data_IF_741670612784
#
_entry.id   IF_741670612784
#
_cell.length_a   1.000
_cell.length_b   1.000
_cell.length_c   1.000
_cell.angle_alpha   90.00
_cell.angle_beta   90.00
_cell.angle_gamma   90.00
#
_symmetry.space_group_name_H-M   'P 1'
#
loop_
_entity.id
_entity.type
_entity.pdbx_description
1 polymer ?
#
# COMPACT_ATOMS: atom_id res chain seq x y z
N UNK A 1 7.86 -27.15 -19.18
CA UNK A 1 7.54 -27.09 -18.06
C UNK A 1 7.63 -25.68 -17.70
N UNK A 2 6.25 -25.27 -17.41
CA UNK A 2 5.78 -23.87 -16.47
C UNK A 2 4.34 -23.93 -15.83
N UNK A 3 3.48 -24.20 -17.12
CA UNK A 3 2.07 -23.90 -17.21
C UNK A 3 1.32 -23.95 -16.26
N UNK A 4 1.66 -24.40 -15.07
CA UNK A 4 0.73 -24.20 -13.46
C UNK A 4 0.94 -22.93 -12.75
N UNK A 5 2.30 -22.83 -12.50
CA UNK A 5 2.89 -21.65 -12.21
C UNK A 5 2.46 -20.00 -12.04
N UNK A 6 2.55 -20.38 -13.59
CA UNK A 6 2.55 -19.28 -14.28
C UNK A 6 0.90 -18.59 -14.01
N UNK A 7 0.15 -19.67 -14.69
CA UNK A 7 -1.43 -19.97 -14.64
C UNK A 7 -1.64 -19.38 -13.20
N UNK A 8 -1.27 -19.41 -12.08
CA UNK A 8 -1.31 -19.12 -10.68
C UNK A 8 -1.06 -17.47 -10.56
N UNK A 9 0.19 -17.25 -10.78
CA UNK A 9 0.26 -15.68 -10.53
C UNK A 9 -0.13 -14.78 -11.88
N UNK A 10 -0.79 -15.45 -12.61
CA UNK A 10 -1.79 -14.45 -13.35
C UNK A 10 -2.97 -14.63 -13.20
N UNK A 11 -3.80 -15.67 -12.40
CA UNK A 11 -4.86 -15.75 -11.49
C UNK A 11 -4.87 -14.39 -10.53
N UNK A 12 -3.72 -14.46 -9.68
CA UNK A 12 -3.15 -13.80 -8.38
C UNK A 12 -3.67 -12.10 -8.94
N UNK A 13 -2.92 -12.14 -10.21
CA UNK A 13 -2.30 -11.10 -10.66
C UNK A 13 -4.27 -10.49 -11.23
N UNK A 14 -4.93 -11.19 -11.82
CA UNK A 14 -6.34 -11.14 -12.17
C UNK A 14 -6.87 -10.64 -10.78
N UNK A 15 -7.04 -11.14 -9.83
CA UNK A 15 -8.09 -10.97 -8.63
C UNK A 15 -7.21 -9.82 -7.60
N UNK A 16 -6.03 -8.92 -7.92
CA UNK A 16 -5.70 -7.91 -7.15
C UNK A 16 -6.37 -6.62 -8.45
N UNK A 17 -6.03 -6.86 -9.31
CA UNK A 17 -6.41 -5.97 -10.68
C UNK A 17 -8.12 -5.73 -9.89
N UNK A 18 -8.67 -7.07 -10.27
CA UNK A 18 -10.05 -6.70 -9.75
C UNK A 18 -10.54 -6.51 -8.41
N UNK A 19 -9.45 -6.82 -7.83
CA UNK A 19 -10.11 -6.01 -6.43
C UNK A 19 -9.60 -4.71 -6.36
N UNK A 20 -8.60 -4.28 -6.88
CA UNK A 20 -7.80 -2.90 -6.71
C UNK A 20 -9.19 -1.91 -7.38
N UNK A 21 -9.81 -2.62 -8.71
CA UNK A 21 -10.88 -1.36 -9.44
C UNK A 21 -12.11 -1.25 -8.62
N UNK A 22 -12.52 -2.28 -7.93
CA UNK A 22 -13.67 -1.81 -6.87
C UNK A 22 -13.52 -0.97 -5.95
N UNK A 23 -12.41 -1.24 -5.22
CA UNK A 23 -11.48 -0.12 -4.45
C UNK A 23 -11.79 1.24 -4.86
N UNK A 24 -11.15 1.09 -5.86
CA UNK A 24 -11.14 2.93 -6.86
C UNK A 24 -11.98 3.17 -7.34
N UNK A 25 -13.18 2.40 -7.22
CA UNK A 25 -14.44 2.85 -8.22
C UNK A 25 -14.12 2.88 -10.03
N UNK A 26 -12.84 2.48 -10.11
CA UNK A 26 -12.83 2.12 -11.30
C UNK A 26 -13.85 1.48 -12.77
N UNK A 27 -14.21 0.05 -11.90
CA UNK A 27 -14.86 -0.08 -12.66
C UNK A 27 -16.07 0.26 -13.19
N UNK A 28 -16.65 1.58 -12.64
CA UNK A 28 -17.57 2.51 -13.37
C UNK A 28 -16.91 2.79 -14.86
N UNK A 29 -15.82 3.33 -14.94
CA UNK A 29 -15.54 3.80 -16.06
C UNK A 29 -15.51 2.37 -17.19
N UNK A 30 -15.15 1.26 -16.68
CA UNK A 30 -15.52 0.24 -18.12
C UNK A 30 -16.90 -0.35 -18.23
N UNK A 31 -17.68 -0.03 -17.15
CA UNK A 31 -19.24 -0.21 -17.77
C UNK A 31 -19.81 0.87 -18.50
N UNK A 32 -19.27 1.56 -18.19
CA UNK A 32 -19.48 2.92 -19.11
C UNK A 32 -18.71 2.79 -20.72
N UNK A 33 -17.97 2.10 -21.13
CA UNK A 33 -17.35 2.00 -22.34
C UNK A 33 -17.15 0.07 -22.23
N UNK A 34 -18.54 0.16 -23.14
CA UNK A 34 -18.24 -1.43 -23.78
C UNK A 34 -17.61 -1.95 -24.17
N UNK A 35 -16.37 -1.39 -25.21
CA UNK A 35 -15.60 -1.82 -26.17
C UNK A 35 -14.41 -1.96 -25.79
N UNK A 36 -13.72 -1.42 -24.43
CA UNK A 36 -12.46 -1.54 -24.12
C UNK A 36 -11.73 -2.86 -23.82
N UNK A 37 -11.03 -3.01 -23.71
CA UNK A 37 -10.05 -4.56 -23.96
C UNK A 37 -9.49 -3.76 -22.59
N UNK A 38 -9.76 -5.14 -21.38
CA UNK A 38 -10.03 -4.85 -20.36
C UNK A 38 -8.45 -4.73 -19.60
N UNK A 39 -7.22 -4.91 -20.48
CA UNK A 39 -6.20 -4.84 -20.52
C UNK A 39 -5.28 -3.89 -20.61
N UNK A 40 -5.62 -2.56 -20.74
CA UNK A 40 -5.23 -1.40 -21.19
C UNK A 40 -5.27 0.06 -20.19
N UNK A 41 -5.65 -0.55 -18.99
CA UNK A 41 -5.32 0.90 -17.98
C UNK A 41 -4.55 0.57 -17.01
N UNK A 42 -3.19 0.04 -17.02
CA UNK A 42 -2.13 0.77 -16.25
C UNK A 42 -2.36 0.41 -14.50
N UNK A 43 -2.85 -0.07 -13.70
CA UNK A 43 -2.29 -0.47 -12.47
C UNK A 43 -0.94 -1.09 -12.70
N UNK A 44 -0.10 -0.29 -12.68
CA UNK A 44 1.41 -0.75 -12.46
C UNK A 44 1.46 -1.43 -11.35
N UNK A 45 0.96 -3.04 -11.33
CA UNK A 45 1.27 -4.36 -10.86
C UNK A 45 2.81 -4.75 -11.06
N UNK A 46 3.46 -4.38 -9.99
CA UNK A 46 4.75 -4.53 -9.75
C UNK A 46 4.98 -5.70 -9.98
N UNK A 47 6.02 -5.86 -11.15
CA UNK A 47 6.73 -7.60 -11.88
C UNK A 47 6.76 -8.43 -10.47
N UNK A 48 5.49 -9.55 -10.80
CA UNK A 48 4.98 -10.37 -10.14
C UNK A 48 5.91 -11.91 -10.02
N UNK A 49 7.34 -11.19 -10.63
CA UNK A 49 8.26 -12.13 -10.83
C UNK A 49 9.47 -12.75 -9.48
N UNK A 50 8.79 -11.85 -8.01
CA UNK A 50 9.21 -12.21 -6.90
C UNK A 50 8.22 -12.46 -6.31
N UNK A 51 7.53 -13.58 -6.09
CA UNK A 51 6.72 -14.30 -5.60
C UNK A 51 7.29 -15.55 -5.00
N UNK A 52 7.61 -15.58 -3.97
CA UNK A 52 8.29 -16.48 -3.42
C UNK A 52 7.76 -17.29 -2.13
N UNK A 53 7.40 -16.50 -1.18
CA UNK A 53 6.50 -16.54 -0.33
C UNK A 53 5.67 -16.14 0.23
N UNK A 54 4.60 -16.58 1.21
CA UNK A 54 3.97 -16.33 2.03
C UNK A 54 4.09 -14.28 2.17
N UNK A 55 5.09 -13.83 2.49
CA UNK A 55 5.28 -12.61 3.02
C UNK A 55 4.97 -11.41 1.26
N UNK A 56 6.05 -12.51 0.29
CA UNK A 56 5.45 -11.51 -0.81
C UNK A 56 4.33 -11.07 -1.30
N UNK A 57 3.17 -12.42 -0.99
CA UNK A 57 1.80 -12.37 -1.34
C UNK A 57 1.03 -11.36 -0.53
N UNK A 58 1.54 -11.04 0.78
CA UNK A 58 0.71 -9.96 1.99
C UNK A 58 1.28 -8.55 1.62
N UNK A 59 2.35 -8.85 0.81
CA UNK A 59 3.30 -6.84 0.89
C UNK A 59 2.61 -6.76 -0.42
N UNK A 60 2.98 -7.65 -1.61
CA UNK A 60 2.04 -7.15 -2.77
C UNK A 60 -0.11 -6.73 -2.66
N UNK A 61 -0.57 -7.62 -1.94
CA UNK A 61 -1.75 -7.54 -1.86
C UNK A 61 -2.08 -6.12 -0.48
N UNK A 62 -0.97 -5.77 0.18
CA UNK A 62 -1.03 -4.96 0.93
C UNK A 62 -0.63 -3.27 0.18
N UNK A 63 -0.01 -3.61 -0.93
CA UNK A 63 0.62 -2.46 -1.89
C UNK A 63 -0.67 -2.30 -2.92
N UNK A 64 -1.34 -3.12 -3.30
CA UNK A 64 -2.42 -3.17 -4.42
C UNK A 64 -3.53 -2.62 -3.60
N UNK A 65 -3.75 -2.77 -2.30
CA UNK A 65 -5.07 -2.31 -1.60
C UNK A 65 -4.62 -0.59 -1.73
N UNK A 66 -3.19 -0.24 -1.01
CA UNK A 66 -2.96 0.90 -0.58
C UNK A 66 -3.03 2.00 -1.64
N UNK A 67 -2.64 1.27 -2.83
CA UNK A 67 -3.00 2.27 -4.26
C UNK A 67 -3.81 2.72 -4.98
N UNK A 68 -5.20 1.47 -4.62
CA UNK A 68 -6.40 1.66 -5.02
C UNK A 68 -7.30 2.35 -3.73
N UNK A 69 -7.15 2.77 -2.35
CA UNK A 69 -7.73 3.41 -1.55
C UNK A 69 -6.78 5.05 -1.90
N UNK A 70 -5.53 5.44 -2.10
CA UNK A 70 -4.73 6.27 -2.60
C UNK A 70 -5.94 6.50 -3.61
N UNK A 71 -6.11 5.95 -4.80
CA UNK A 71 -7.12 6.48 -5.75
C UNK A 71 -8.34 7.08 -5.34
N UNK A 72 -8.76 5.96 -4.75
CA UNK A 72 -10.58 6.69 -4.08
C UNK A 72 -10.53 7.66 -2.98
N UNK A 73 -9.47 7.79 -1.87
CA UNK A 73 -9.46 8.73 -0.96
C UNK A 73 -8.56 10.23 -1.11
N UNK A 74 -7.64 10.16 -2.25
CA UNK A 74 -6.75 11.21 -2.53
C UNK A 74 -7.05 11.93 -3.85
N UNK A 75 -7.34 13.34 -3.86
CA UNK A 75 -7.29 14.31 -4.70
C UNK A 75 -6.08 14.71 -5.17
N UNK A 76 -5.68 14.34 -6.85
CA UNK A 76 -4.09 14.84 -7.02
C UNK A 76 -3.76 16.11 -6.91
N UNK A 77 -5.48 17.38 -7.27
CA UNK A 77 -4.65 19.15 -7.54
C UNK A 77 -4.89 19.07 -5.67
N UNK A 78 -5.27 18.58 -4.83
CA UNK A 78 -5.27 19.09 -3.56
C UNK A 78 -3.87 18.91 -2.70
N UNK A 79 -3.44 17.69 -3.17
CA UNK A 79 -1.83 17.09 -2.63
C UNK A 79 -1.39 17.67 -3.57
N UNK A 80 -1.06 18.24 -4.63
CA UNK A 80 -0.17 18.86 -5.45
C UNK A 80 -0.21 20.33 -5.07
N UNK A 81 -1.12 21.29 -4.64
CA UNK A 81 -1.61 22.49 -4.16
C UNK A 81 -1.01 22.79 -2.84
N UNK A 82 -1.10 21.61 -1.86
CA UNK A 82 -0.23 22.11 -0.30
C UNK A 82 1.22 20.93 -0.42
N UNK A 83 1.77 20.60 -1.44
CA UNK A 83 3.07 19.90 -1.53
C UNK A 83 4.13 21.06 -1.10
N UNK A 84 4.56 20.59 0.52
CA UNK A 84 5.96 21.09 0.47
C UNK A 84 6.90 21.76 -0.41
N UNK A 85 7.69 22.58 -0.29
CA UNK A 85 8.66 23.29 -0.99
C UNK A 85 9.72 22.14 -0.42
N UNK A 86 10.02 22.25 0.83
CA UNK A 86 11.43 21.65 1.71
C UNK A 86 11.11 19.88 1.63
N UNK A 87 12.19 19.43 1.22
CA UNK A 87 12.39 18.04 0.92
C UNK A 87 11.86 17.18 2.45
N UNK A 88 12.41 17.29 3.31
CA UNK A 88 11.96 17.32 4.88
C UNK A 88 10.62 17.50 4.95
N UNK A 89 10.23 18.36 5.12
CA UNK A 89 8.43 18.34 5.13
C UNK A 89 7.68 17.76 3.82
N UNK A 90 8.18 17.55 2.91
CA UNK A 90 7.69 16.57 1.58
C UNK A 90 6.99 15.55 2.24
N UNK A 91 8.71 14.99 2.63
CA UNK A 91 8.72 13.50 3.30
C UNK A 91 7.64 13.30 4.32
N UNK A 92 7.20 14.21 5.33
CA UNK A 92 6.42 14.16 6.04
C UNK A 92 4.55 13.95 5.60
N UNK A 93 4.89 14.83 5.09
CA UNK A 93 3.39 15.46 4.14
C UNK A 93 3.18 14.10 3.47
N UNK A 94 4.06 13.31 2.77
CA UNK A 94 3.72 11.76 1.65
C UNK A 94 3.29 10.83 2.65
N UNK A 95 3.92 10.53 4.03
CA UNK A 95 3.81 9.76 4.78
C UNK A 95 2.46 10.16 5.52
N UNK A 96 2.03 11.28 5.52
CA UNK A 96 0.82 11.99 6.17
C UNK A 96 -0.30 11.41 5.36
N UNK A 97 -0.18 11.83 3.88
CA UNK A 97 -1.30 11.58 3.44
C UNK A 97 -1.82 9.98 2.91
N UNK A 98 -0.57 9.23 3.04
CA UNK A 98 -0.37 7.73 3.28
C UNK A 98 -1.25 7.28 4.04
N UNK A 99 -0.99 7.75 5.38
CA UNK A 99 -1.57 7.38 6.30
C UNK A 99 -3.14 7.61 6.24
N UNK A 100 -3.30 9.17 6.16
CA UNK A 100 -5.10 9.33 5.95
C UNK A 100 -5.70 8.64 5.01
N UNK A 101 -5.50 7.99 3.81
CA UNK A 101 -5.98 7.79 2.66
C UNK A 101 -6.07 6.09 3.30
N UNK A 102 -5.25 4.97 3.67
CA UNK A 102 -5.61 4.43 4.40
C UNK A 102 -6.11 3.77 5.36
N UNK A 103 -6.03 4.76 6.60
CA UNK A 103 -7.10 5.37 7.58
C UNK A 103 -8.42 4.87 7.34
N UNK A 104 -8.57 5.89 6.06
CA UNK A 104 -10.31 5.24 5.97
C UNK A 104 -10.57 4.60 5.11
N UNK A 105 -9.84 4.08 4.63
CA UNK A 105 -9.90 2.28 4.08
C UNK A 105 -10.25 1.66 4.94
N UNK A 106 -9.83 1.42 6.12
CA UNK A 106 -10.18 0.94 7.17
C UNK A 106 -10.73 0.78 8.18
N UNK A 107 -11.24 1.75 7.97
CA UNK A 107 -12.60 1.91 8.90
C UNK A 107 -13.89 1.01 8.12
N UNK A 108 -13.60 1.09 6.90
CA UNK A 108 -14.79 0.75 5.74
C UNK A 108 -14.93 -0.84 5.43
N UNK A 109 -13.24 -0.87 5.32
CA UNK A 109 -13.33 -2.14 4.62
C UNK A 109 -11.99 -3.33 5.37
N UNK A 110 -12.99 -4.10 6.51
CA UNK A 110 -11.98 -5.31 7.41
C UNK A 110 -10.95 -6.03 6.65
N UNK A 111 -11.13 -6.43 5.81
CA UNK A 111 -10.07 -7.44 5.04
C UNK A 111 -8.84 -6.51 4.55
N UNK A 112 -9.38 -4.97 4.00
CA UNK A 112 -7.81 -4.34 3.74
C UNK A 112 -7.38 -3.83 5.11
N UNK A 113 -8.03 -3.62 5.97
CA UNK A 113 -7.61 -3.44 7.66
C UNK A 113 -6.37 -4.57 7.46
N UNK A 114 -6.95 -5.66 7.69
CA UNK A 114 -5.77 -6.91 8.20
C UNK A 114 -4.32 -7.07 7.23
N UNK A 115 -5.13 -6.62 5.98
CA UNK A 115 -3.92 -6.74 4.98
C UNK A 115 -2.73 -5.89 5.08
N UNK A 116 -2.81 -4.03 5.41
CA UNK A 116 -1.99 -3.32 5.81
C UNK A 116 -1.23 -3.32 6.61
N UNK A 117 -2.17 -4.13 8.00
CA UNK A 117 -1.76 -4.35 9.31
C UNK A 117 -0.22 -5.68 9.17
N UNK A 118 -1.15 -6.48 8.55
CA UNK A 118 0.17 -7.36 8.72
C UNK A 118 1.52 -7.20 7.81
N UNK A 119 1.18 -6.51 6.40
CA UNK A 119 2.56 -5.61 5.97
C UNK A 119 2.70 -4.50 6.47
N UNK A 120 1.89 -3.91 7.38
CA UNK A 120 3.17 -3.21 8.17
C UNK A 120 4.09 -4.27 9.11
N UNK A 121 3.33 -4.98 10.07
CA UNK A 121 4.42 -6.40 11.10
C UNK A 121 5.39 -6.47 10.42
N UNK A 122 5.05 -6.82 8.58
CA UNK A 122 6.35 -7.55 8.16
C UNK A 122 7.64 -6.84 7.97
N UNK A 123 7.37 -5.16 7.62
CA UNK A 123 8.01 -3.98 7.32
C UNK A 123 8.53 -3.78 8.81
N UNK A 124 7.98 -3.64 9.95
CA UNK A 124 8.92 -3.46 11.01
C UNK A 124 9.93 -5.03 11.61
N UNK A 125 9.57 -5.51 11.19
CA UNK A 125 10.10 -7.24 11.86
C UNK A 125 11.79 -7.14 11.01
N UNK A 126 11.10 -7.09 9.33
CA UNK A 126 12.19 -7.23 8.74
C UNK A 126 13.41 -5.91 9.02
N UNK A 127 12.94 -4.55 9.15
CA UNK A 127 14.10 -3.34 9.23
C UNK A 127 14.74 -3.79 10.49
N UNK A 128 14.36 -4.23 11.50
CA UNK A 128 14.88 -4.79 12.85
C UNK A 128 16.14 -5.44 13.15
N UNK A 129 16.28 -6.46 11.98
CA UNK A 129 17.24 -7.81 11.76
C UNK A 129 18.57 -6.87 11.55
N UNK A 130 18.89 -5.84 10.69
CA UNK A 130 20.26 -5.24 10.74
C UNK A 130 20.44 -4.01 10.58
N UNK A 131 19.50 -3.28 11.51
CA UNK A 131 19.58 -1.52 10.97
C UNK A 131 19.77 -1.25 12.27
N UNK A 132 18.52 -0.72 13.79
CA UNK A 132 18.12 -0.49 14.29
C UNK A 132 18.75 -0.91 15.89
N UNK A 133 19.80 -0.04 16.16
CA UNK A 133 20.13 -0.54 18.02
C UNK A 133 19.78 0.47 19.08
N UNK A 134 19.34 1.65 18.65
CA UNK A 134 19.23 3.12 19.72
C UNK A 134 17.99 3.88 18.65
N UNK A 135 17.19 4.60 19.46
CA UNK A 135 16.17 5.34 19.00
C UNK A 135 16.95 6.64 17.88
N UNK A 136 17.90 6.98 18.71
CA UNK A 136 19.21 7.91 17.72
C UNK A 136 19.43 7.71 16.35
N UNK A 137 19.16 6.44 15.46
CA UNK A 137 19.74 5.65 14.46
C UNK A 137 18.46 5.70 13.49
N UNK A 138 17.21 6.20 13.81
CA UNK A 138 16.02 6.60 13.07
C UNK A 138 16.17 7.99 12.65
N UNK A 139 15.69 8.13 11.42
CA UNK A 139 15.36 9.22 10.73
C UNK A 139 14.46 10.34 10.74
N UNK A 140 14.07 11.61 10.98
CA UNK A 140 12.81 12.22 11.57
C UNK A 140 11.44 11.60 10.26
N UNK A 141 11.70 11.32 9.45
CA UNK A 141 10.76 10.76 8.47
C UNK A 141 10.14 9.28 8.94
N UNK A 142 11.36 7.91 9.13
CA UNK A 142 10.96 7.07 9.86
C UNK A 142 10.28 7.14 10.96
N UNK A 143 10.95 8.03 11.97
CA UNK A 143 10.31 8.14 13.49
C UNK A 143 8.70 8.60 13.19
N UNK A 144 8.34 9.58 12.47
CA UNK A 144 7.25 10.02 11.75
C UNK A 144 5.87 9.11 11.09
N UNK A 145 6.90 8.35 10.34
CA UNK A 145 6.03 6.54 9.89
C UNK A 145 5.27 5.72 11.01
N UNK A 146 6.74 5.40 11.81
CA UNK A 146 6.25 4.94 13.30
C UNK A 146 5.07 5.33 14.43
N UNK A 147 5.46 6.75 14.42
CA UNK A 147 4.57 7.55 15.45
C UNK A 147 2.88 7.34 14.79
N UNK A 148 2.82 7.53 13.26
CA UNK A 148 1.52 7.61 12.46
C UNK A 148 0.93 6.73 12.57
N UNK A 149 1.91 5.31 12.62
CA UNK A 149 1.01 3.85 12.44
C UNK A 149 1.09 3.51 14.43
N UNK A 150 1.49 3.85 15.43
CA UNK A 150 1.74 3.64 16.31
C UNK A 150 -0.11 4.27 16.89
N UNK A 151 -0.23 5.24 16.40
CA UNK A 151 -1.48 5.88 16.97
C UNK A 151 -2.48 5.97 16.39
N UNK A 152 -2.71 5.87 14.27
CA UNK A 152 -3.35 5.63 13.71
C UNK A 152 -3.76 4.17 13.40
N UNK A 153 -3.10 3.51 13.50
CA UNK A 153 -3.11 2.12 13.22
C UNK A 153 -3.21 0.67 13.94
N UNK A 154 -3.13 1.96 15.22
CA UNK A 154 -2.64 0.88 16.58
C UNK A 154 -1.31 -0.13 16.82
N UNK A 155 -0.52 -0.04 15.89
CA UNK A 155 0.23 -1.47 15.57
C UNK A 155 1.45 -1.22 16.93
N UNK A 156 1.34 -2.14 17.71
CA UNK A 156 2.53 -2.16 18.62
C UNK A 156 3.67 -2.30 18.12
N UNK A 157 4.50 -0.81 18.74
CA UNK A 157 5.94 -0.96 18.75
C UNK A 157 6.30 -1.80 19.61
N UNK A 158 7.89 -2.25 19.14
CA UNK A 158 8.59 -2.75 20.50
C UNK A 158 9.37 -1.85 21.62
N UNK A 159 9.37 -1.93 22.64
CA UNK A 159 10.18 -0.49 23.27
C UNK A 159 11.05 -0.20 22.69
N UNK A 160 12.04 -0.32 21.96
CA UNK A 160 12.96 0.18 21.29
C UNK A 160 12.49 1.25 19.98
N UNK A 161 11.14 1.69 19.94
CA UNK A 161 10.47 2.34 19.25
C UNK A 161 9.53 3.91 19.76
#
# INVERSE_FOLDING_TARGET
>A
MNNKEDNFKEKFKQALISTAKVISDDYKFDLNNKNKNLSSKNIDFFELDNLKNRQDFVRLRAKADSKALKKKFSNKKIYQNNLPNNTSCRALYDISEKIRYELLGTKILKGISKNLSENYYQKLNLKRKDQLKTKEDVNAAEAFELYMLKNFFSIKLNPLS
#
